data_IF_740222801506
#
_entry.id   IF_740222801506
#
_cell.length_a   1.000
_cell.length_b   1.000
_cell.length_c   1.000
_cell.angle_alpha   90.00
_cell.angle_beta   90.00
_cell.angle_gamma   90.00
#
_symmetry.space_group_name_H-M   'P 1'
#
loop_
_entity.id
_entity.type
_entity.pdbx_description
1 polymer ?
#
# COMPACT_ATOMS: atom_id res chain seq x y z
N UNK A 1 14.14 -3.98 9.57
CA UNK A 1 13.47 -4.73 9.00
C UNK A 1 13.93 -6.53 9.28
N UNK A 2 13.66 -7.11 10.31
CA UNK A 2 13.35 -8.93 10.50
C UNK A 2 12.80 -9.27 9.33
N UNK A 3 13.61 -9.12 8.12
CA UNK A 3 13.24 -10.11 7.26
C UNK A 3 13.14 -11.60 7.09
N UNK A 4 13.16 -12.52 8.26
CA UNK A 4 13.17 -13.24 8.75
C UNK A 4 12.03 -14.58 8.08
N UNK A 5 10.81 -13.75 8.03
CA UNK A 5 9.54 -14.02 7.64
C UNK A 5 9.19 -14.37 5.77
N UNK A 6 10.20 -13.74 4.58
CA UNK A 6 9.52 -13.56 3.62
C UNK A 6 10.54 -14.25 2.44
N UNK A 7 11.51 -14.54 2.83
CA UNK A 7 12.41 -15.52 2.03
C UNK A 7 13.26 -16.31 2.43
N UNK A 8 13.10 -16.70 4.07
CA UNK A 8 13.73 -17.55 4.40
C UNK A 8 15.61 -16.67 4.43
N UNK A 9 15.73 -16.78 5.83
CA UNK A 9 17.22 -16.29 6.16
C UNK A 9 17.56 -14.85 5.67
N UNK A 10 18.27 -14.35 6.63
CA UNK A 10 18.50 -12.56 6.53
C UNK A 10 19.97 -13.00 5.65
N UNK A 11 20.33 -13.96 5.58
CA UNK A 11 21.77 -14.30 4.78
C UNK A 11 21.72 -14.08 3.52
N UNK A 12 20.41 -14.79 2.28
CA UNK A 12 20.48 -15.44 1.48
C UNK A 12 20.09 -13.56 0.36
N UNK A 13 19.76 -12.71 1.14
CA UNK A 13 19.42 -11.57 0.51
C UNK A 13 20.46 -10.18 0.15
N UNK A 14 21.68 -10.37 1.19
CA UNK A 14 22.70 -9.57 1.19
C UNK A 14 23.58 -9.90 0.23
N UNK A 15 23.45 -8.96 -0.67
CA UNK A 15 24.56 -8.90 -1.49
C UNK A 15 24.45 -9.03 -2.90
N UNK A 16 22.75 -9.46 -3.12
CA UNK A 16 22.21 -10.02 -4.56
C UNK A 16 21.32 -8.78 -5.14
N UNK A 17 20.95 -9.04 -6.19
CA UNK A 17 20.14 -7.66 -6.46
C UNK A 17 18.71 -8.32 -6.44
N UNK A 18 17.95 -7.02 -5.86
CA UNK A 18 16.49 -6.83 -5.84
C UNK A 18 15.49 -6.99 -6.98
N UNK A 19 16.17 -7.49 -7.72
CA UNK A 19 15.34 -7.43 -8.93
C UNK A 19 15.14 -9.31 -9.08
N UNK A 20 16.04 -9.93 -8.56
CA UNK A 20 15.86 -11.57 -8.34
C UNK A 20 14.84 -11.94 -7.63
N UNK A 21 14.19 -11.08 -6.58
CA UNK A 21 13.32 -11.65 -5.15
C UNK A 21 11.63 -10.89 -5.78
N UNK A 22 12.25 -9.99 -6.80
CA UNK A 22 10.44 -9.15 -7.05
C UNK A 22 10.07 -9.82 -8.22
N UNK A 23 8.78 -9.44 -8.33
CA UNK A 23 7.73 -10.04 -9.71
C UNK A 23 8.37 -8.98 -11.16
N UNK A 24 8.55 -9.88 -12.24
CA UNK A 24 8.88 -8.89 -13.33
C UNK A 24 8.13 -7.65 -13.76
N UNK A 25 7.14 -7.67 -13.72
CA UNK A 25 5.92 -6.48 -13.96
C UNK A 25 6.10 -5.67 -12.85
N UNK A 26 6.78 -5.48 -11.71
CA UNK A 26 7.21 -4.22 -10.57
C UNK A 26 8.94 -3.51 -11.01
N UNK A 27 9.44 -4.39 -12.13
CA UNK A 27 10.85 -3.86 -12.46
C UNK A 27 11.12 -2.46 -12.38
N UNK A 28 9.83 -1.88 -13.82
CA UNK A 28 10.34 -0.51 -13.92
C UNK A 28 9.89 0.53 -12.85
N UNK A 29 8.73 -0.16 -12.01
CA UNK A 29 8.41 0.77 -10.76
C UNK A 29 9.73 0.78 -9.70
N UNK A 30 10.07 -0.35 -9.48
CA UNK A 30 11.18 -0.33 -8.78
C UNK A 30 12.53 0.82 -9.40
N UNK A 31 13.10 0.50 -10.92
CA UNK A 31 13.86 1.36 -11.26
C UNK A 31 13.68 2.51 -11.19
N UNK A 32 12.09 3.44 -11.20
CA UNK A 32 11.94 4.47 -11.37
C UNK A 32 12.00 5.26 -9.61
N UNK A 33 11.66 4.01 -8.53
CA UNK A 33 12.12 4.51 -7.06
C UNK A 33 13.57 5.01 -6.84
N UNK A 34 14.19 3.53 -7.61
CA UNK A 34 15.30 4.09 -7.17
C UNK A 34 16.25 5.09 -8.18
N UNK A 35 15.41 5.55 -9.03
CA UNK A 35 15.87 7.42 -9.68
C UNK A 35 15.47 8.69 -8.80
N UNK A 36 16.38 9.47 -8.93
CA UNK A 36 16.41 10.54 -8.49
C UNK A 36 15.40 11.86 -9.93
N UNK A 37 14.24 11.69 -9.74
CA UNK A 37 13.98 12.78 -9.90
C UNK A 37 14.59 14.53 -9.95
N UNK A 38 14.57 14.90 -11.24
CA UNK A 38 14.99 16.77 -10.53
C UNK A 38 13.41 17.43 -10.51
N UNK A 39 13.23 18.96 -9.91
CA UNK A 39 14.70 19.57 -10.08
C UNK A 39 15.04 19.43 -8.26
N UNK A 40 16.40 18.66 -8.04
CA UNK A 40 17.02 18.97 -6.36
C UNK A 40 16.81 20.54 -5.99
N UNK A 41 16.62 20.89 -5.12
CA UNK A 41 16.40 21.88 -4.58
C UNK A 41 18.32 22.27 -4.57
N UNK A 42 18.94 23.71 -5.10
CA UNK A 42 20.00 24.07 -4.74
C UNK A 42 20.39 24.02 -3.40
N UNK A 43 20.04 23.31 -2.04
CA UNK A 43 20.45 23.60 -0.78
C UNK A 43 21.88 23.20 -0.64
N UNK A 44 22.66 23.75 0.40
CA UNK A 44 24.15 23.92 0.46
C UNK A 44 24.34 22.73 1.55
N UNK A 45 23.60 21.53 1.60
CA UNK A 45 23.75 20.58 1.88
C UNK A 45 24.37 18.92 0.86
N UNK A 46 25.56 18.66 1.37
CA UNK A 46 25.96 17.60 1.37
C UNK A 46 25.73 16.20 0.41
N UNK A 47 24.51 16.04 1.52
CA UNK A 47 23.88 14.89 1.96
C UNK A 47 22.23 15.32 1.84
N UNK A 48 21.27 14.69 0.82
CA UNK A 48 20.09 14.70 1.11
C UNK A 48 19.13 13.43 1.07
N UNK A 49 17.86 13.16 1.58
CA UNK A 49 17.23 12.25 1.99
C UNK A 49 15.46 12.71 0.69
N UNK A 50 15.18 11.41 0.36
CA UNK A 50 14.22 11.67 -0.57
C UNK A 50 12.69 10.37 -0.29
N UNK A 51 12.03 10.78 0.24
CA UNK A 51 10.74 10.07 0.94
C UNK A 51 10.19 8.83 -0.24
N UNK A 52 10.40 8.04 0.00
CA UNK A 52 9.82 6.65 -0.72
C UNK A 52 9.05 5.92 -0.05
N UNK A 53 7.62 5.88 -0.44
CA UNK A 53 6.57 4.93 -0.66
C UNK A 53 6.01 3.70 -1.77
N UNK A 54 6.15 2.65 -1.58
CA UNK A 54 5.29 1.92 -2.73
C UNK A 54 4.99 0.37 -2.66
N UNK A 55 4.89 0.01 -3.42
CA UNK A 55 4.08 -1.54 -3.12
C UNK A 55 5.12 -2.31 -4.65
N UNK A 56 5.56 -3.55 -3.89
CA UNK A 56 6.21 -4.58 -4.55
C UNK A 56 5.98 -6.27 -4.22
N UNK A 57 5.56 -6.87 -5.13
CA UNK A 57 5.13 -8.32 -5.16
C UNK A 57 6.86 -8.79 -4.85
N UNK A 58 6.85 -9.52 -3.41
CA UNK A 58 8.37 -10.09 -2.99
C UNK A 58 7.89 -11.28 -3.31
N UNK A 59 8.81 -12.45 -3.67
CA UNK A 59 8.79 -13.74 -3.60
C UNK A 59 8.66 -14.25 -2.31
N UNK A 60 8.00 -15.33 -1.84
CA UNK A 60 7.80 -15.79 -0.54
C UNK A 60 7.68 -17.35 -0.08
N UNK A 61 8.73 -17.40 0.21
CA UNK A 61 8.73 -19.09 0.02
C UNK A 61 8.18 -19.85 1.20
N UNK A 62 7.46 -19.33 1.73
CA UNK A 62 6.43 -19.68 2.76
C UNK A 62 5.81 -20.71 2.15
N UNK A 63 5.53 -22.13 2.49
CA UNK A 63 4.68 -23.04 2.31
C UNK A 63 3.31 -22.43 1.98
N UNK A 64 2.47 -23.03 0.94
CA UNK A 64 0.85 -23.17 0.69
C UNK A 64 0.24 -23.59 1.83
N UNK A 65 0.45 -23.69 2.92
CA UNK A 65 0.19 -24.49 4.54
C UNK A 65 -0.89 -23.59 5.19
N UNK A 66 -0.43 -22.16 5.01
CA UNK A 66 -1.47 -21.39 5.68
C UNK A 66 -1.78 -20.47 4.73
N UNK A 67 -2.93 -20.66 4.59
CA UNK A 67 -3.89 -19.96 4.28
C UNK A 67 -4.11 -18.62 3.21
N UNK A 68 -3.50 -19.12 1.95
CA UNK A 68 -3.34 -18.17 0.77
C UNK A 68 -2.76 -16.30 0.81
N UNK A 69 -1.96 -16.97 1.68
CA UNK A 69 -1.25 -15.30 2.35
C UNK A 69 -0.47 -15.09 1.05
N UNK A 70 0.12 -16.13 -0.44
CA UNK A 70 0.29 -15.50 -1.27
C UNK A 70 -0.31 -16.06 -2.68
N UNK A 71 0.12 -15.07 -3.42
CA UNK A 71 -0.06 -15.10 -5.29
C UNK A 71 0.28 -15.74 -5.82
N UNK A 72 0.42 -16.73 -6.34
CA UNK A 72 1.56 -17.66 -7.51
C UNK A 72 2.64 -17.58 -6.81
N UNK A 73 3.03 -17.62 -5.32
CA UNK A 73 4.30 -17.89 -4.93
C UNK A 73 5.07 -15.88 -4.35
N UNK A 74 3.79 -15.46 -4.58
CA UNK A 74 4.40 -13.77 -4.34
C UNK A 74 3.52 -13.21 -3.15
N UNK A 75 4.01 -12.04 -2.50
CA UNK A 75 3.43 -11.46 -1.17
C UNK A 75 3.63 -9.82 -1.30
N UNK A 76 2.44 -8.94 -1.47
CA UNK A 76 2.50 -7.98 -1.84
C UNK A 76 3.10 -6.94 -0.43
N UNK A 77 4.12 -6.16 -0.87
CA UNK A 77 4.73 -5.82 0.27
C UNK A 77 4.59 -4.09 0.24
N UNK A 78 4.52 -3.54 1.14
CA UNK A 78 4.39 -2.49 1.70
C UNK A 78 5.86 -1.60 1.73
N UNK A 79 6.58 -1.17 1.01
CA UNK A 79 8.40 -0.40 1.51
C UNK A 79 7.76 1.24 1.61
N UNK A 80 8.36 1.51 2.63
CA UNK A 80 8.00 2.77 2.78
C UNK A 80 10.02 3.37 4.25
N UNK A 81 10.12 4.57 3.04
CA UNK A 81 12.46 4.78 3.39
C UNK A 81 12.19 5.94 2.64
N UNK A 82 13.58 5.94 2.23
CA UNK A 82 13.77 7.30 1.68
C UNK A 82 14.77 6.82 0.74
N UNK A 83 15.05 7.12 -0.57
CA UNK A 83 16.54 7.08 -1.33
C UNK A 83 17.34 8.35 -1.18
N UNK A 84 18.91 7.74 -0.36
CA UNK A 84 19.90 8.72 0.19
C UNK A 84 20.78 9.33 -1.27
N UNK A 85 20.80 10.76 -1.29
CA UNK A 85 21.45 11.12 -2.07
C UNK A 85 22.66 11.46 -1.57
N UNK A 86 23.69 12.08 -2.61
CA UNK A 86 24.87 12.97 -1.95
C UNK A 86 25.38 13.92 -3.43
N UNK A 87 25.36 14.92 -3.00
CA UNK A 87 25.73 16.24 -3.92
C UNK A 87 27.05 16.42 -4.36
N UNK A 88 27.75 16.36 -5.51
CA UNK A 88 29.26 16.83 -4.99
C UNK A 88 29.15 17.97 -6.58
N UNK A 89 30.23 18.79 -5.90
CA UNK A 89 30.62 20.22 -7.01
C UNK A 89 31.16 19.42 -8.36
N UNK A 90 31.31 19.51 -9.25
CA UNK A 90 32.23 19.11 -10.33
C UNK A 90 32.82 20.58 -10.60
N UNK A 91 34.09 20.59 -10.82
CA UNK A 91 35.19 22.09 -10.46
C UNK A 91 35.20 22.46 -12.02
N UNK A 92 34.31 22.08 -13.10
CA UNK A 92 34.41 22.56 -13.91
C UNK A 92 33.14 23.04 -15.34
N UNK A 93 32.04 23.20 -14.06
CA UNK A 93 31.10 24.32 -14.62
C UNK A 93 29.94 24.61 -13.88
N UNK A 94 29.95 26.15 -13.37
CA UNK A 94 29.21 26.73 -12.45
C UNK A 94 27.70 26.50 -12.14
N UNK A 95 27.40 25.81 -13.55
CA UNK A 95 25.46 25.73 -13.44
C UNK A 95 25.21 23.71 -13.25
N UNK A 96 26.12 23.19 -13.20
CA UNK A 96 25.63 21.19 -13.26
C UNK A 96 26.02 20.98 -12.35
N UNK A 97 24.94 20.95 -11.03
CA UNK A 97 24.87 20.08 -9.24
C UNK A 97 25.25 18.36 -10.30
N UNK A 98 26.02 17.70 -9.69
CA UNK A 98 26.18 16.30 -9.67
C UNK A 98 25.70 15.50 -8.69
N UNK A 99 24.45 14.41 -8.78
CA UNK A 99 23.93 13.62 -7.96
C UNK A 99 24.78 12.46 -7.88
N UNK A 100 24.90 11.62 -6.83
CA UNK A 100 25.26 10.65 -6.62
C UNK A 100 24.18 9.56 -5.42
N UNK A 101 23.50 8.49 -6.29
CA UNK A 101 22.57 7.75 -5.65
C UNK A 101 23.29 7.02 -4.58
N UNK A 102 23.00 6.92 -3.41
CA UNK A 102 23.95 6.64 -2.36
C UNK A 102 23.03 5.02 -1.65
N UNK A 103 21.93 4.95 -2.06
CA UNK A 103 21.07 3.77 -1.82
C UNK A 103 19.74 4.20 -1.42
N UNK A 104 18.81 3.33 -1.41
CA UNK A 104 17.86 2.77 -0.88
C UNK A 104 17.69 2.64 0.71
N UNK A 105 17.31 3.19 1.32
CA UNK A 105 16.54 2.58 3.00
C UNK A 105 15.16 2.57 3.45
N UNK A 106 14.70 1.39 3.20
CA UNK A 106 13.49 1.12 3.44
C UNK A 106 13.11 0.26 4.79
N UNK A 107 11.97 0.70 5.27
CA UNK A 107 11.03 -0.70 6.25
C UNK A 107 9.94 -1.27 5.46
N UNK A 108 9.88 -2.55 4.45
CA UNK A 108 8.78 -3.32 4.26
C UNK A 108 8.04 -3.75 5.30
N UNK A 109 6.71 -3.50 5.21
CA UNK A 109 5.87 -4.63 5.78
C UNK A 109 4.48 -5.04 5.14
N UNK A 110 4.28 -5.99 5.74
CA UNK A 110 3.49 -7.21 5.12
C UNK A 110 1.87 -6.36 5.04
N UNK A 111 1.41 -6.41 4.18
CA UNK A 111 -0.02 -6.44 4.43
C UNK A 111 -0.98 -7.67 4.82
N UNK A 112 -2.00 -7.46 5.56
CA UNK A 112 -2.78 -8.19 6.65
C UNK A 112 -3.65 -9.43 5.90
N UNK A 113 -3.30 -10.75 6.20
CA UNK A 113 -3.78 -11.87 5.28
C UNK A 113 -5.27 -11.58 4.53
N UNK A 114 -5.48 -12.26 3.35
CA UNK A 114 -7.04 -12.15 3.00
C UNK A 114 -7.72 -13.00 3.93
N UNK A 115 -7.58 -13.92 4.33
CA UNK A 115 -8.61 -14.58 5.31
C UNK A 115 -8.71 -13.42 6.72
N UNK A 116 -9.42 -12.31 6.45
CA UNK A 116 -10.01 -11.44 7.14
C UNK A 116 -11.00 -11.90 8.51
N UNK A 117 -11.15 -12.94 8.39
CA UNK A 117 -11.79 -13.82 9.51
C UNK A 117 -11.73 -13.84 10.82
N UNK A 118 -9.96 -13.97 10.89
CA UNK A 118 -8.95 -13.76 11.92
C UNK A 118 -8.49 -12.59 12.62
N UNK A 119 -9.32 -11.12 11.77
CA UNK A 119 -8.09 -10.01 12.53
C UNK A 119 -9.84 -9.86 13.53
N UNK A 120 -9.08 -9.83 15.03
CA UNK A 120 -9.74 -9.17 15.74
C UNK A 120 -9.49 -7.69 16.01
N UNK A 121 -10.90 -7.53 15.26
CA UNK A 121 -10.81 -5.88 14.89
C UNK A 121 -10.98 -5.01 16.45
N UNK A 122 -10.59 -3.67 16.56
CA UNK A 122 -10.75 -3.00 17.68
C UNK A 122 -12.05 -2.26 17.05
N UNK A 123 -12.24 -1.40 18.36
CA UNK A 123 -13.01 -0.47 18.79
C UNK A 123 -12.91 0.47 17.21
N UNK A 124 -11.44 1.15 16.95
CA UNK A 124 -11.93 2.11 15.58
C UNK A 124 -11.79 1.28 14.47
N UNK A 125 -12.32 0.39 14.37
CA UNK A 125 -11.76 -0.64 13.22
C UNK A 125 -13.25 -1.19 12.39
N UNK A 126 -13.55 -0.99 11.53
CA UNK A 126 -14.82 -1.70 10.69
C UNK A 126 -14.19 -2.37 9.54
N UNK A 127 -15.08 -3.41 9.11
CA UNK A 127 -14.60 -4.03 8.04
C UNK A 127 -15.77 -3.81 6.89
N UNK A 128 -15.54 -3.92 5.75
CA UNK A 128 -16.42 -3.84 4.61
C UNK A 128 -16.19 -4.64 3.50
N UNK A 129 -17.03 -5.47 2.24
CA UNK A 129 -16.78 -6.05 1.24
C UNK A 129 -17.96 -5.13 0.24
N UNK A 130 -16.60 -5.31 -1.04
CA UNK A 130 -17.30 -4.43 -2.27
C UNK A 130 -16.72 -5.43 -3.60
N UNK A 131 -17.51 -4.63 -4.36
CA UNK A 131 -17.31 -4.95 -5.98
C UNK A 131 -15.99 -4.54 -6.26
N UNK A 132 -15.33 -4.79 -7.21
CA UNK A 132 -14.18 -4.47 -8.05
C UNK A 132 -14.29 -3.14 -8.58
N UNK A 133 -15.36 -2.33 -8.61
CA UNK A 133 -15.55 -0.93 -8.68
C UNK A 133 -15.84 -0.29 -7.28
N UNK A 134 -15.49 -0.97 -6.04
CA UNK A 134 -15.81 -0.15 -4.83
C UNK A 134 -17.06 0.21 -4.55
N UNK A 135 -18.43 -0.54 -5.50
CA UNK A 135 -19.28 -0.66 -4.93
C UNK A 135 -20.07 -1.56 -3.41
N UNK A 136 -20.15 -0.88 -2.54
CA UNK A 136 -20.06 -1.78 -1.06
C UNK A 136 -21.43 -2.48 -0.87
N UNK A 137 -21.03 -3.97 -1.03
CA UNK A 137 -21.88 -5.23 -0.62
C UNK A 137 -22.41 -5.53 0.81
N UNK A 138 -21.77 -4.91 1.82
CA UNK A 138 -21.66 -5.36 2.55
C UNK A 138 -20.56 -4.71 4.02
N UNK A 139 -21.18 -4.12 5.17
CA UNK A 139 -20.45 -3.18 6.07
C UNK A 139 -20.94 -4.23 7.17
N UNK A 140 -19.61 -4.33 7.93
CA UNK A 140 -20.04 -4.52 9.94
C UNK A 140 -20.74 -3.37 10.24
N UNK A 141 -21.44 -3.74 11.35
CA UNK A 141 -22.31 -2.50 11.80
C UNK A 141 -21.15 -1.98 12.91
N UNK A 142 -19.83 -1.71 12.89
CA UNK A 142 -19.04 -0.81 13.87
C UNK A 142 -19.26 0.48 12.95
N UNK A 143 -19.59 0.58 11.47
CA UNK A 143 -19.58 1.71 10.95
C UNK A 143 -20.42 2.85 11.49
N UNK A 144 -21.44 2.03 12.10
CA UNK A 144 -22.47 2.75 13.00
C UNK A 144 -22.00 4.03 14.33
N UNK A 145 -21.54 3.19 14.82
CA UNK A 145 -20.52 3.87 15.86
C UNK A 145 -19.38 4.97 15.70
N UNK A 146 -18.50 4.55 14.76
CA UNK A 146 -17.58 5.49 14.16
C UNK A 146 -18.29 6.66 13.29
N UNK A 147 -19.12 6.53 12.17
CA UNK A 147 -19.27 7.19 10.91
C UNK A 147 -20.67 7.99 11.57
N UNK A 148 -21.48 7.16 11.97
CA UNK A 148 -23.18 7.75 12.51
C UNK A 148 -23.69 6.71 10.91
N UNK A 149 -22.97 6.25 10.40
CA UNK A 149 -24.18 5.90 9.03
C UNK A 149 -24.62 4.55 9.89
N UNK A 150 -25.74 4.02 9.07
CA UNK A 150 -26.16 1.98 9.42
C UNK A 150 -25.29 1.68 7.94
N UNK A 151 -24.98 0.61 8.48
CA UNK A 151 -24.94 -0.28 6.98
C UNK A 151 -25.78 -0.16 5.52
N UNK A 152 -26.80 -0.06 5.48
CA UNK A 152 -27.91 0.05 4.88
C UNK A 152 -28.18 1.32 3.76
N UNK A 153 -27.52 2.56 4.78
CA UNK A 153 -26.99 3.77 4.05
C UNK A 153 -26.01 3.54 3.33
N UNK A 154 -25.44 2.81 3.14
CA UNK A 154 -24.02 2.75 2.55
C UNK A 154 -23.53 1.71 1.23
N UNK A 155 -24.36 0.43 1.50
CA UNK A 155 -24.81 -0.37 0.39
C UNK A 155 -25.59 0.23 -0.85
N UNK A 156 -24.86 -0.86 -1.76
CA UNK A 156 -24.96 -0.23 -2.82
C UNK A 156 -24.28 1.52 -3.43
N UNK A 157 -24.03 1.78 -3.33
CA UNK A 157 -22.75 2.88 -3.33
C UNK A 157 -21.69 2.91 -3.14
N UNK A 158 -20.73 3.48 -4.35
CA UNK A 158 -19.84 3.00 -4.16
C UNK A 158 -19.00 4.37 -3.70
N UNK A 159 -17.79 3.44 -2.32
CA UNK A 159 -17.22 4.26 -1.55
C UNK A 159 -16.92 5.81 -2.02
N UNK A 160 -16.78 6.04 -3.40
CA UNK A 160 -16.52 7.51 -3.60
C UNK A 160 -17.30 8.36 -3.61
N UNK A 161 -18.63 7.84 -3.28
CA UNK A 161 -19.77 8.70 -2.88
C UNK A 161 -19.56 9.72 -1.93
N UNK A 162 -18.44 9.14 -0.58
CA UNK A 162 -18.81 8.84 0.52
C UNK A 162 -17.07 10.01 0.83
N UNK A 163 -16.31 9.84 0.20
CA UNK A 163 -14.76 9.87 0.12
C UNK A 163 -14.34 11.80 -0.08
N UNK A 164 -14.10 12.40 0.51
CA UNK A 164 -13.74 13.80 0.49
C UNK A 164 -13.26 14.23 -1.15
N UNK A 165 -13.69 15.35 -1.68
CA UNK A 165 -13.41 15.64 -3.18
C UNK A 165 -11.78 15.42 -3.42
N UNK A 166 -11.39 16.49 -2.56
CA UNK A 166 -9.56 16.14 -2.25
C UNK A 166 -8.67 15.36 -2.28
N UNK A 167 -9.27 13.97 -2.11
CA UNK A 167 -8.32 12.80 -1.77
C UNK A 167 -8.69 11.55 -2.07
N UNK A 168 -10.30 12.02 -3.39
CA UNK A 168 -10.68 11.14 -4.33
C UNK A 168 -9.25 10.86 -5.60
N UNK A 169 -8.64 11.54 -5.92
CA UNK A 169 -7.35 10.67 -6.84
C UNK A 169 -6.55 10.16 -6.33
N UNK A 170 -6.16 10.65 -4.48
CA UNK A 170 -5.34 9.84 -4.16
C UNK A 170 -5.99 8.15 -4.00
N UNK A 171 -7.35 7.93 -3.77
CA UNK A 171 -8.34 6.77 -3.62
C UNK A 171 -8.09 5.83 -4.68
N UNK A 172 -8.41 6.74 -5.95
CA UNK A 172 -8.07 6.36 -7.19
C UNK A 172 -7.28 5.46 -7.34
N UNK A 173 -6.08 5.89 -6.95
CA UNK A 173 -4.33 5.05 -7.38
C UNK A 173 -4.55 4.25 -6.29
N UNK A 174 -4.84 4.33 -4.88
CA UNK A 174 -4.70 3.24 -4.02
C UNK A 174 -5.41 2.64 -4.92
N UNK A 175 -6.83 2.18 -5.25
CA UNK A 175 -7.59 1.52 -6.11
C UNK A 175 -7.37 0.98 -7.54
N UNK A 176 -6.90 1.81 -8.51
CA UNK A 176 -5.89 0.90 -9.51
C UNK A 176 -4.31 0.27 -9.36
N UNK A 177 -3.69 0.20 -8.22
CA UNK A 177 -3.27 -0.83 -7.30
C UNK A 177 -3.31 -1.78 -7.12
N UNK A 178 -4.59 -1.74 -6.07
CA UNK A 178 -5.23 -2.84 -5.66
C UNK A 178 -5.91 -3.98 -6.64
N UNK A 179 -6.54 -3.04 -8.02
CA UNK A 179 -6.65 -3.89 -9.15
C UNK A 179 -5.51 -4.80 -9.88
N UNK A 180 -4.02 -3.89 -9.78
CA UNK A 180 -3.23 -4.70 -10.24
C UNK A 180 -2.39 -5.65 -9.81
N UNK A 181 -2.30 -5.21 -8.09
CA UNK A 181 -0.99 -5.87 -7.25
C UNK A 181 -2.37 -6.85 -6.95
N UNK A 182 -3.34 -6.87 -6.16
CA UNK A 182 -4.59 -7.45 -5.30
C UNK A 182 -4.57 -7.51 -3.87
N UNK A 183 -3.22 -6.25 -3.59
CA UNK A 183 -3.21 -5.67 -2.03
C UNK A 183 -2.91 -4.30 -1.95
N UNK A 184 -3.71 -3.39 -0.87
CA UNK A 184 -3.29 -1.83 -1.37
C UNK A 184 -3.45 -1.32 0.49
N UNK A 185 -2.49 -0.29 0.89
CA UNK A 185 -3.04 0.57 2.07
C UNK A 185 -2.91 1.91 1.50
N UNK A 186 -4.41 2.46 1.64
CA UNK A 186 -4.44 3.98 1.50
C UNK A 186 -3.41 4.62 1.85
N UNK A 187 -3.39 5.75 1.54
CA UNK A 187 -3.24 7.50 2.09
C UNK A 187 -4.61 7.36 3.05
N UNK A 188 -4.58 8.01 4.21
CA UNK A 188 -5.15 8.75 4.64
C UNK A 188 -6.54 9.36 3.69
N UNK A 189 -7.65 9.37 4.37
CA UNK A 189 -8.34 10.01 3.39
C UNK A 189 -9.40 10.22 4.23
N UNK A 190 -10.70 11.26 3.89
CA UNK A 190 -11.60 11.60 4.96
C UNK A 190 -13.03 11.16 4.34
N UNK A 191 -13.84 10.58 5.20
CA UNK A 191 -14.88 9.71 5.13
C UNK A 191 -15.87 10.72 5.61
N UNK A 192 -17.46 10.71 4.76
CA UNK A 192 -18.10 11.91 4.88
C UNK A 192 -19.17 11.23 6.81
N UNK A 193 -19.08 11.31 7.62
CA UNK A 193 -19.97 11.20 8.94
C UNK A 193 -21.45 11.96 8.64
N UNK A 194 -22.42 10.87 9.11
CA UNK A 194 -23.71 11.15 8.88
C UNK A 194 -23.84 12.17 8.92
N UNK A 195 -23.45 12.87 10.38
CA UNK A 195 -23.77 13.95 10.96
C UNK A 195 -23.62 15.07 10.52
N UNK A 196 -22.92 15.08 9.49
CA UNK A 196 -21.41 16.05 9.15
C UNK A 196 -20.40 15.83 9.34
N UNK A 197 -19.50 16.62 8.89
CA UNK A 197 -17.87 16.48 9.18
C UNK A 197 -17.32 15.27 8.41
N UNK A 198 -16.17 15.31 8.84
CA UNK A 198 -15.45 13.79 8.40
C UNK A 198 -14.81 13.05 9.44
N UNK A 199 -14.29 11.85 9.05
CA UNK A 199 -13.68 11.12 9.80
C UNK A 199 -12.21 10.64 8.89
N UNK A 200 -11.06 10.72 9.79
CA UNK A 200 -9.95 10.15 8.93
C UNK A 200 -9.83 8.62 9.17
N UNK A 201 -9.48 8.27 7.88
CA UNK A 201 -9.59 6.57 7.61
C UNK A 201 -8.44 6.18 6.47
N UNK A 202 -7.93 5.29 6.92
CA UNK A 202 -6.82 4.65 6.41
C UNK A 202 -7.31 3.12 6.29
N UNK A 203 -7.19 2.52 5.29
CA UNK A 203 -7.69 1.51 4.81
C UNK A 203 -6.48 0.08 4.02
N UNK A 204 -6.64 -0.29 4.67
CA UNK A 204 -5.97 -1.71 4.08
C UNK A 204 -7.09 -2.88 3.14
N UNK A 205 -6.79 -3.15 1.83
CA UNK A 205 -7.41 -3.47 1.27
C UNK A 205 -6.79 -5.00 -0.08
N UNK A 206 -7.67 -5.77 0.45
CA UNK A 206 -7.27 -6.81 -1.03
C UNK A 206 -8.50 -7.77 -1.69
N UNK A 207 -7.91 -7.84 -2.64
CA UNK A 207 -9.00 -8.70 -3.80
C UNK A 207 -8.67 -10.48 -3.34
N UNK A 208 -10.04 -10.96 -2.46
CA UNK A 208 -10.41 -12.27 -2.76
C UNK A 208 -10.85 -12.90 -3.84
N UNK A 209 -10.32 -13.85 -4.07
CA UNK A 209 -10.68 -14.55 -5.29
C UNK A 209 -10.74 -16.30 -4.65
N UNK A 210 -12.15 -16.01 -5.16
CA UNK A 210 -12.84 -17.04 -4.70
C UNK A 210 -13.00 -18.40 -5.70
N UNK A 211 -11.80 -19.07 -5.31
CA UNK A 211 -11.21 -20.26 -6.23
C UNK A 211 -12.54 -21.34 -6.11
N UNK A 212 -12.94 -21.39 -4.88
CA UNK A 212 -13.75 -22.67 -4.43
C UNK A 212 -15.24 -22.58 -4.74
N UNK A 213 -15.58 -21.42 -4.93
CA UNK A 213 -17.10 -21.19 -5.78
C UNK A 213 -17.41 -20.23 -7.18
N UNK A 214 -18.11 -20.59 -7.82
CA UNK A 214 -18.30 -19.37 -9.18
C UNK A 214 -18.76 -18.02 -8.48
N UNK A 215 -18.92 -17.52 -7.03
CA UNK A 215 -18.46 -16.26 -6.58
C UNK A 215 -17.72 -15.24 -7.58
N UNK A 216 -18.09 -14.03 -7.42
CA UNK A 216 -17.37 -13.25 -8.48
C UNK A 216 -16.02 -12.44 -7.36
N UNK A 217 -15.12 -12.11 -7.86
CA UNK A 217 -13.99 -11.63 -7.07
C UNK A 217 -14.82 -10.19 -5.86
N UNK A 218 -14.34 -10.15 -5.27
CA UNK A 218 -14.47 -9.42 -3.99
C UNK A 218 -13.41 -8.36 -3.68
N UNK A 219 -13.42 -7.13 -3.56
CA UNK A 219 -12.69 -6.48 -2.61
C UNK A 219 -12.86 -6.48 -1.33
N UNK A 220 -12.15 -6.79 0.29
CA UNK A 220 -12.23 -6.73 1.37
C UNK A 220 -11.54 -5.88 1.94
N UNK A 221 -11.67 -4.72 3.06
CA UNK A 221 -11.23 -3.50 3.51
C UNK A 221 -11.38 -3.89 4.74
N UNK A 222 -10.28 -3.56 5.53
CA UNK A 222 -10.58 -3.26 6.65
C UNK A 222 -9.93 -1.98 7.36
N UNK A 223 -10.74 -0.91 7.87
CA UNK A 223 -10.41 0.40 7.86
C UNK A 223 -10.97 0.32 9.11
N UNK A 224 -9.47 1.37 9.42
CA UNK A 224 -8.85 2.23 11.01
C UNK A 224 -9.14 3.96 10.69
N UNK A 225 -10.24 3.77 11.48
CA UNK A 225 -10.62 5.29 11.84
C UNK A 225 -9.42 5.68 13.16
N UNK A 226 -9.51 6.88 12.55
CA UNK A 226 -8.08 8.25 13.19
C UNK A 226 -9.25 8.60 14.14
N UNK A 227 -8.67 8.86 15.35
CA UNK A 227 -9.35 9.96 16.46
C UNK A 227 -8.47 10.55 17.15
#
# INVERSE_FOLDING_TARGET
>A
MSLKYFVGVRVELTGNSIYEYIHPSDHDEMTAVLAAHQPLHHHLLQEYEIERSFFLRMKCVLAKRNAGLTCSGYKVIHCSGYLKIRQYMLDMSLYDSCYQIVGLVAVGQSLPPSAITEIKLHSNMFMFRASLDLKLIFLDSRVTELTGYEPQDLIEKTLYHHVHGCDVFHLRYAHHLLLVKGQVTTKYYRLLSKLGGWVWVQSYATVVHNSRSSRPHCIVSVNYVLT
#
